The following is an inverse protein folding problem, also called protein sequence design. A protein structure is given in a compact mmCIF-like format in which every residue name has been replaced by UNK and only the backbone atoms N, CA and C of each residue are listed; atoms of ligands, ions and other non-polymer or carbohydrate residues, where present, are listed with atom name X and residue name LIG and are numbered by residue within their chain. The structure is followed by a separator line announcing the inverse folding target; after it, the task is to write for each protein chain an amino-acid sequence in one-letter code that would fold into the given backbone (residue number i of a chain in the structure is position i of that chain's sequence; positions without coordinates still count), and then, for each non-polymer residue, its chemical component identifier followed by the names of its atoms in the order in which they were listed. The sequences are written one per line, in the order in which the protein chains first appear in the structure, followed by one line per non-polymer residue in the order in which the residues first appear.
data_IF_159037249052
#
_entry.id   IF_159037249052
#
_cell.length_a   1.000
_cell.length_b   1.000
_cell.length_c   1.000
_cell.angle_alpha   90.00
_cell.angle_beta   90.00
_cell.angle_gamma   90.00
#
_symmetry.space_group_name_H-M   'P 1'
#
loop_
_entity.id
_entity.type
_entity.pdbx_description
1 polymer ?
#
# COMPACT_ATOMS: atom_id res chain seq x y z
N UNK A 1 0.78 -15.89 3.47
CA UNK A 1 0.93 -15.21 4.65
C UNK A 1 1.67 -14.01 4.14
N UNK A 2 1.53 -12.85 4.95
CA UNK A 2 1.95 -11.21 4.09
C UNK A 2 3.30 -10.78 5.15
N UNK A 3 4.44 -10.16 4.32
CA UNK A 3 5.51 -9.45 5.38
C UNK A 3 4.42 -7.87 5.81
N UNK A 4 4.92 -7.70 7.32
CA UNK A 4 4.03 -6.72 7.45
C UNK A 4 4.88 -5.33 6.91
N UNK A 5 6.31 -5.81 6.94
CA UNK A 5 6.88 -4.47 6.08
C UNK A 5 6.77 -4.28 4.63
N UNK A 6 7.17 -4.76 3.84
CA UNK A 6 6.79 -4.68 2.49
C UNK A 6 5.61 -5.36 1.21
N UNK A 7 4.59 -6.04 2.25
CA UNK A 7 3.49 -6.19 2.18
C UNK A 7 3.11 -7.15 1.09
N UNK A 8 4.93 -7.78 0.58
CA UNK A 8 4.53 -9.15 -0.34
C UNK A 8 3.86 -10.07 0.62
N UNK A 9 3.21 -11.11 -0.18
CA UNK A 9 2.59 -12.33 -0.29
C UNK A 9 3.71 -13.51 -0.59
N UNK A 10 3.45 -14.30 0.63
CA UNK A 10 4.56 -15.85 0.72
C UNK A 10 3.88 -16.84 0.61
N UNK A 11 3.86 -17.90 0.43
CA UNK A 11 3.59 -19.49 0.09
C UNK A 11 3.72 -19.74 1.49
N UNK A 12 4.91 -19.70 1.96
CA UNK A 12 5.07 -20.60 3.18
C UNK A 12 5.58 -19.70 4.38
N UNK A 13 5.61 -19.83 5.63
CA UNK A 13 6.13 -19.31 6.70
C UNK A 13 7.39 -19.26 7.33
N UNK A 14 8.44 -20.08 6.24
CA UNK A 14 9.88 -20.64 6.80
C UNK A 14 10.17 -19.48 5.35
N UNK A 15 9.68 -19.41 4.52
CA UNK A 15 10.07 -18.40 3.39
C UNK A 15 9.52 -16.44 4.03
N UNK A 16 8.36 -16.73 4.73
CA UNK A 16 8.16 -15.40 5.41
C UNK A 16 8.90 -14.89 6.06
N UNK A 17 9.46 -16.15 6.93
CA UNK A 17 10.74 -15.52 8.82
C UNK A 17 11.81 -15.41 8.03
N UNK A 18 12.60 -16.03 7.07
CA UNK A 18 13.57 -15.90 6.34
C UNK A 18 13.68 -13.97 5.38
N UNK A 19 12.49 -13.94 5.02
CA UNK A 19 12.18 -12.47 4.06
C UNK A 19 12.13 -11.21 5.45
N UNK A 20 11.55 -12.05 6.61
CA UNK A 20 11.22 -10.81 7.74
C UNK A 20 12.67 -10.30 8.28
N UNK A 21 13.55 -11.35 8.13
CA UNK A 21 14.63 -11.27 8.90
C UNK A 21 15.71 -10.08 8.07
N UNK A 22 15.72 -10.02 6.94
CA UNK A 22 16.67 -9.87 6.03
C UNK A 22 15.48 -8.08 5.43
N UNK A 23 14.45 -8.01 5.41
CA UNK A 23 13.31 -7.16 4.62
C UNK A 23 14.29 -6.03 4.64
N UNK A 24 14.26 -5.60 3.29
CA UNK A 24 14.82 -4.01 3.18
C UNK A 24 14.23 -2.70 3.75
N UNK A 25 12.53 -3.13 3.90
CA UNK A 25 11.86 -2.46 4.50
C UNK A 25 11.61 -2.31 5.96
N UNK A 26 12.26 -3.45 6.99
CA UNK A 26 12.02 -3.38 8.03
C UNK A 26 12.69 -2.12 8.67
N UNK A 27 13.67 -1.79 8.20
CA UNK A 27 13.96 -0.73 8.56
C UNK A 27 13.96 0.38 8.07
N UNK A 28 13.18 0.55 7.14
CA UNK A 28 12.97 1.39 6.34
C UNK A 28 11.65 1.32 5.39
N UNK A 29 10.28 1.17 6.75
CA UNK A 29 8.74 0.74 6.26
C UNK A 29 8.79 1.89 5.28
N UNK A 30 7.97 0.91 4.33
CA UNK A 30 6.84 1.44 3.07
C UNK A 30 6.49 2.58 3.32
N UNK A 31 6.80 3.94 4.15
CA UNK A 31 5.73 5.05 3.41
C UNK A 31 5.82 5.03 1.98
N UNK A 32 4.75 4.60 1.73
CA UNK A 32 4.26 5.06 0.11
C UNK A 32 3.82 6.57 0.03
N UNK A 33 4.87 7.27 -0.37
CA UNK A 33 4.97 8.44 -0.25
C UNK A 33 3.90 8.55 -1.48
N UNK A 34 2.06 8.75 -1.22
CA UNK A 34 1.64 9.26 -1.85
C UNK A 34 1.28 10.53 -2.54
N UNK A 35 1.97 11.02 -2.05
CA UNK A 35 2.50 12.61 -2.67
C UNK A 35 3.15 12.82 -3.94
N UNK A 36 3.95 11.65 -3.70
CA UNK A 36 4.91 11.68 -5.04
C UNK A 36 4.10 10.70 -6.32
N UNK A 37 3.19 9.97 -5.80
CA UNK A 37 1.96 9.18 -6.84
C UNK A 37 1.23 9.88 -7.87
N UNK A 38 1.08 9.98 -8.71
CA UNK A 38 0.54 10.75 -10.16
C UNK A 38 -0.81 10.26 -9.89
N UNK A 39 -1.82 11.48 -9.81
CA UNK A 39 -3.09 10.89 -9.16
C UNK A 39 -4.02 10.16 -10.32
N UNK A 40 -3.90 9.88 -11.60
CA UNK A 40 -4.35 8.40 -12.64
C UNK A 40 -3.65 6.92 -11.47
N UNK A 41 -2.63 7.09 -10.99
CA UNK A 41 -2.35 6.16 -10.56
C UNK A 41 -2.76 5.80 -9.05
N UNK A 42 -2.80 6.82 -8.63
CA UNK A 42 -3.71 7.51 -7.16
C UNK A 42 -5.32 6.81 -7.38
N UNK A 43 -6.05 7.11 -8.11
CA UNK A 43 -6.71 7.06 -9.04
C UNK A 43 -7.59 5.03 -9.20
N UNK A 44 -6.36 4.77 -10.30
CA UNK A 44 -6.54 3.36 -10.09
C UNK A 44 -5.85 2.35 -8.98
N UNK A 45 -5.97 2.53 -7.67
CA UNK A 45 -5.40 2.09 -6.63
C UNK A 45 -6.70 2.41 -5.74
N UNK A 46 -7.31 3.16 -5.50
CA UNK A 46 -8.52 3.38 -5.33
C UNK A 46 -9.49 2.42 -5.64
N UNK A 47 -9.73 2.22 -7.15
CA UNK A 47 -10.72 1.87 -7.64
C UNK A 47 -10.48 0.25 -7.56
N UNK A 48 -8.97 -0.28 -7.79
CA UNK A 48 -8.76 -1.67 -7.44
C UNK A 48 -8.64 -2.04 -6.23
N UNK A 49 -8.81 -1.34 -5.56
CA UNK A 49 -9.04 -1.53 -3.67
C UNK A 49 -10.50 -1.73 -4.08
N UNK A 50 -11.60 -1.89 -4.63
CA UNK A 50 -13.16 -1.72 -4.74
C UNK A 50 -13.84 -0.47 -4.53
N UNK A 51 -13.24 0.70 -3.90
CA UNK A 51 -13.83 2.31 -3.74
C UNK A 51 -14.95 2.14 -4.35
N UNK A 52 -16.03 3.27 -3.98
CA UNK A 52 -17.17 4.47 -4.88
C UNK A 52 -16.37 4.71 -5.80
N UNK A 53 -16.94 5.01 -7.30
CA UNK A 53 -16.17 5.99 -8.31
C UNK A 53 -16.36 7.91 -7.57
N UNK A 54 -16.57 7.67 -6.51
CA UNK A 54 -16.93 8.93 -5.85
C UNK A 54 -15.27 9.76 -5.19
N UNK A 55 -15.14 8.46 -4.61
CA UNK A 55 -13.62 8.15 -4.28
C UNK A 55 -12.72 9.00 -5.31
N UNK A 56 -12.82 8.05 -6.21
CA UNK A 56 -11.77 7.78 -7.43
C UNK A 56 -11.91 9.12 -7.89
N UNK A 57 -12.98 9.86 -8.04
CA UNK A 57 -13.14 11.05 -8.39
C UNK A 57 -13.07 12.68 -7.59
N UNK A 58 -12.58 12.24 -5.99
CA UNK A 58 -12.33 13.04 -5.49
C UNK A 58 -11.07 13.47 -5.70
N UNK A 59 -10.34 14.95 -5.02
CA UNK A 59 -9.10 15.70 -5.17
C UNK A 59 -7.85 14.62 -4.88
N UNK A 60 -6.57 14.73 -5.43
CA UNK A 60 -5.33 14.51 -4.85
C UNK A 60 -5.29 13.95 -3.45
N UNK A 61 -5.17 14.97 -2.84
CA UNK A 61 -4.92 15.14 -1.62
C UNK A 61 -6.51 14.22 -0.79
N UNK A 62 -7.86 14.12 -0.86
CA UNK A 62 -8.38 13.15 0.50
C UNK A 62 -8.50 11.89 -0.77
N UNK A 63 -8.15 11.82 -1.93
CA UNK A 63 -7.69 9.97 -2.78
C UNK A 63 -6.61 10.05 -1.19
N UNK A 64 -5.31 10.42 -0.93
CA UNK A 64 -4.33 10.22 -0.26
C UNK A 64 -4.55 9.75 0.93
N UNK A 65 -5.74 10.98 1.45
CA UNK A 65 -6.55 10.53 2.73
C UNK A 65 -7.02 9.23 2.66
N UNK A 66 -8.09 9.01 2.23
CA UNK A 66 -8.52 7.80 2.49
C UNK A 66 -7.80 6.98 2.19
N UNK A 67 -6.76 6.76 1.15
CA UNK A 67 -5.57 5.36 0.57
C UNK A 67 -4.86 5.00 2.32
N UNK A 68 -4.69 6.38 2.85
CA UNK A 68 -3.73 6.17 4.10
C UNK A 68 -4.69 5.44 5.11
N UNK A 69 -6.13 5.63 5.33
CA UNK A 69 -6.70 5.35 6.39
C UNK A 69 -6.89 4.02 6.27
N UNK A 70 -7.05 3.38 4.98
CA UNK A 70 -6.98 1.69 4.73
C UNK A 70 -5.95 1.00 4.72
N UNK A 71 -4.86 1.61 5.11
CA UNK A 71 -3.53 0.72 5.58
C UNK A 71 -3.19 0.68 7.23
N UNK A 72 -3.98 1.50 8.05
CA UNK A 72 -4.20 1.48 9.34
C UNK A 72 -4.61 -0.06 9.97
#
# INVERSE_FOLDING_TARGET
MKCPYCKIKFNSLLTLNVHKESCLYKDNPVQVDYEAIPYLELKSMVMSKGMDIKVANKKKTEIIEVLKEMED
#
